data_IF_447810134285
#
_entry.id   IF_447810134285
#
_cell.length_a   1.000
_cell.length_b   1.000
_cell.length_c   1.000
_cell.angle_alpha   90.00
_cell.angle_beta   90.00
_cell.angle_gamma   90.00
#
_symmetry.space_group_name_H-M   'P 1'
#
loop_
_entity.id
_entity.type
_entity.pdbx_description
1 polymer ?
#
# COMPACT_ATOMS: atom_id res chain seq x y z
N UNK A 1 -8.70 14.30 -20.07
CA UNK A 1 -9.25 13.40 -19.27
C UNK A 1 -10.45 13.21 -18.05
N UNK A 2 -11.33 12.91 -17.60
CA UNK A 2 -12.37 13.32 -16.48
C UNK A 2 -11.83 12.39 -15.56
N UNK A 3 -12.52 12.77 -14.30
CA UNK A 3 -12.20 12.08 -13.30
C UNK A 3 -13.03 10.57 -13.23
N UNK A 4 -14.01 10.36 -13.82
CA UNK A 4 -14.59 8.82 -13.96
C UNK A 4 -13.72 8.22 -14.81
N UNK A 5 -13.02 8.47 -15.91
CA UNK A 5 -12.45 7.97 -17.22
C UNK A 5 -11.05 7.54 -15.87
N UNK A 6 -10.17 8.41 -15.55
CA UNK A 6 -9.56 7.98 -14.55
C UNK A 6 -9.88 6.69 -13.91
N UNK A 7 -11.16 6.26 -13.35
CA UNK A 7 -11.47 5.44 -11.89
C UNK A 7 -11.41 4.28 -13.67
N UNK A 8 -11.75 4.50 -14.56
CA UNK A 8 -12.47 3.28 -15.34
C UNK A 8 -10.88 2.59 -16.07
N UNK A 9 -9.97 3.61 -16.41
CA UNK A 9 -8.32 3.67 -16.83
C UNK A 9 -7.86 2.58 -15.91
N UNK A 10 -7.79 3.10 -14.61
CA UNK A 10 -7.05 2.80 -13.55
C UNK A 10 -7.57 0.97 -13.53
N UNK A 11 -8.86 0.64 -13.39
CA UNK A 11 -9.42 -0.74 -13.09
C UNK A 11 -8.99 -1.87 -14.91
N UNK A 12 -8.85 -0.68 -15.69
CA UNK A 12 -8.57 -1.37 -17.35
C UNK A 12 -7.12 -1.70 -16.88
N UNK A 13 -6.13 -0.87 -16.58
CA UNK A 13 -4.73 -1.05 -17.04
C UNK A 13 -4.63 -1.75 -15.26
N UNK A 14 -4.86 -2.46 -14.20
CA UNK A 14 -4.89 -2.71 -13.48
C UNK A 14 -5.12 -4.47 -13.85
N UNK A 15 -6.15 -4.69 -14.52
CA UNK A 15 -6.29 -5.75 -15.35
C UNK A 15 -5.29 -6.37 -16.35
N UNK A 16 -5.48 -5.37 -17.08
CA UNK A 16 -4.27 -5.60 -18.13
C UNK A 16 -2.82 -6.21 -17.02
N UNK A 17 -2.43 -5.56 -16.67
CA UNK A 17 -1.13 -5.63 -15.91
C UNK A 17 -1.67 -7.27 -15.07
N UNK A 18 -2.49 -7.39 -14.96
CA UNK A 18 -2.60 -9.03 -14.10
C UNK A 18 -2.30 -10.02 -15.14
N UNK A 19 -3.27 -9.87 -16.52
CA UNK A 19 -3.25 -10.44 -17.75
C UNK A 19 -1.81 -10.65 -18.39
N UNK A 20 -1.30 -9.20 -18.82
CA UNK A 20 -0.05 -9.66 -19.93
C UNK A 20 1.18 -9.54 -18.34
N UNK A 21 1.26 -9.74 -17.54
CA UNK A 21 2.45 -10.16 -16.29
C UNK A 21 1.64 -11.17 -15.31
N UNK A 22 1.41 -12.15 -15.41
CA UNK A 22 0.72 -13.63 -14.72
C UNK A 22 1.42 -13.79 -13.68
N UNK A 23 2.69 -14.43 -14.26
CA UNK A 23 3.77 -14.87 -13.58
C UNK A 23 4.47 -14.03 -12.39
N UNK A 24 4.37 -12.69 -12.87
CA UNK A 24 4.08 -12.09 -11.86
C UNK A 24 3.46 -11.57 -10.61
N UNK A 25 2.26 -11.52 -11.18
CA UNK A 25 1.06 -11.44 -10.01
C UNK A 25 1.27 -12.66 -9.42
N UNK A 26 1.27 -13.58 -10.09
CA UNK A 26 1.11 -15.17 -9.08
C UNK A 26 2.49 -15.41 -7.89
N UNK A 27 3.45 -15.03 -8.63
CA UNK A 27 4.69 -14.78 -7.74
C UNK A 27 4.30 -13.95 -6.24
N UNK A 28 4.33 -12.71 -6.68
CA UNK A 28 3.82 -11.96 -6.02
C UNK A 28 2.67 -12.44 -4.81
N UNK A 29 1.69 -12.72 -5.50
CA UNK A 29 0.61 -13.59 -4.45
C UNK A 29 1.01 -14.67 -3.65
N UNK A 30 1.72 -15.44 -4.14
CA UNK A 30 2.20 -16.86 -3.37
C UNK A 30 3.74 -16.46 -2.42
N UNK A 31 4.39 -14.99 -2.62
CA UNK A 31 5.27 -14.71 -1.77
C UNK A 31 4.39 -13.94 -0.31
N UNK A 32 3.50 -13.12 -0.47
CA UNK A 32 2.60 -12.53 0.25
C UNK A 32 1.60 -13.52 0.92
N UNK A 33 1.06 -14.63 0.48
CA UNK A 33 0.48 -15.44 1.02
C UNK A 33 1.89 -16.41 2.45
N UNK A 34 2.29 -16.70 1.81
CA UNK A 34 3.59 -17.21 2.25
C UNK A 34 4.28 -16.41 4.00
N UNK A 35 4.33 -14.91 3.20
CA UNK A 35 4.95 -14.16 4.21
C UNK A 35 3.75 -14.09 5.13
N UNK A 36 2.70 -13.59 5.01
CA UNK A 36 1.41 -13.22 5.85
C UNK A 36 1.71 -14.87 6.56
N UNK A 37 1.05 -16.15 6.44
CA UNK A 37 1.31 -17.11 7.24
C UNK A 37 2.16 -16.62 8.57
N UNK A 38 3.20 -16.40 7.99
CA UNK A 38 4.54 -16.31 9.20
C UNK A 38 4.32 -15.34 9.87
N UNK A 39 3.87 -14.03 9.19
CA UNK A 39 3.33 -13.10 10.25
C UNK A 39 2.06 -13.17 10.89
N UNK A 40 0.94 -13.72 10.64
CA UNK A 40 0.16 -13.74 11.14
C UNK A 40 0.35 -15.04 12.46
N UNK A 41 1.12 -16.03 12.26
CA UNK A 41 1.79 -17.13 12.84
C UNK A 41 2.22 -16.44 14.36
N UNK A 42 3.08 -15.16 14.74
CA UNK A 42 3.66 -14.60 15.52
C UNK A 42 3.10 -13.33 16.11
N UNK A 43 1.37 -13.30 15.57
CA UNK A 43 0.57 -12.44 16.20
C UNK A 43 -0.14 -13.35 17.65
N UNK A 44 -0.62 -12.35 18.46
CA UNK A 44 -1.22 -12.81 19.56
C UNK A 44 -2.35 -12.49 19.54
N UNK A 45 -3.33 -13.87 19.11
CA UNK A 45 -4.38 -14.54 19.22
C UNK A 45 -5.05 -13.47 20.19
N UNK A 46 -6.05 -12.29 20.06
CA UNK A 46 -7.32 -12.06 21.12
C UNK A 46 -7.95 -13.35 21.81
N UNK A 47 -7.62 -13.47 22.94
CA UNK A 47 -8.44 -14.80 23.99
C UNK A 47 -7.63 -15.83 23.94
N UNK A 48 -6.77 -16.06 22.97
CA UNK A 48 -5.76 -17.49 23.35
C UNK A 48 -4.74 -17.52 24.98
N UNK A 49 -4.88 -16.67 25.52
CA UNK A 49 -4.24 -16.78 27.03
C UNK A 49 -2.38 -17.39 26.48
N UNK A 50 -2.67 -18.04 25.59
CA UNK A 50 -1.11 -18.16 25.26
C UNK A 50 -0.11 -17.05 24.12
N UNK A 51 1.26 -17.20 24.92
CA UNK A 51 1.64 -15.84 24.05
C UNK A 51 2.79 -16.36 22.98
N UNK A 52 3.03 -16.13 21.66
CA UNK A 52 3.96 -16.75 20.99
C UNK A 52 4.94 -16.29 21.37
N UNK A 53 6.00 -17.89 20.79
CA UNK A 53 7.32 -18.01 21.48
C UNK A 53 8.03 -16.56 20.40
N UNK A 54 9.08 -15.81 21.48
CA UNK A 54 10.40 -15.02 21.02
C UNK A 54 10.94 -15.14 19.88
N UNK A 55 11.24 -16.09 19.08
CA UNK A 55 11.66 -17.27 18.22
C UNK A 55 10.59 -16.50 16.61
N UNK A 56 9.08 -16.82 17.12
CA UNK A 56 7.98 -16.68 16.09
C UNK A 56 7.80 -15.28 15.85
N UNK A 57 7.45 -14.51 17.25
CA UNK A 57 7.74 -12.83 16.95
C UNK A 57 8.43 -12.40 16.20
N UNK A 58 9.45 -12.84 16.45
CA UNK A 58 11.21 -12.39 15.01
C UNK A 58 10.75 -12.86 14.18
N UNK A 59 10.68 -14.06 13.64
CA UNK A 59 10.21 -14.20 12.11
C UNK A 59 8.88 -13.35 11.73
N UNK A 60 8.01 -13.42 12.51
CA UNK A 60 6.13 -12.72 12.04
C UNK A 60 7.12 -11.09 11.88
N UNK A 61 8.26 -10.17 12.77
CA UNK A 61 8.35 -8.91 11.98
C UNK A 61 9.46 -9.07 10.74
N UNK A 62 9.97 -9.89 10.40
CA UNK A 62 10.88 -10.28 9.38
C UNK A 62 10.52 -10.56 8.04
N UNK A 63 9.17 -11.11 8.24
CA UNK A 63 8.31 -11.64 6.96
C UNK A 63 7.62 -10.60 6.82
N UNK A 64 7.13 -9.30 7.78
CA UNK A 64 6.55 -8.63 7.31
C UNK A 64 7.34 -7.31 6.84
N UNK A 65 8.76 -7.08 6.98
CA UNK A 65 9.85 -6.69 6.54
C UNK A 65 9.95 -7.09 5.15
N UNK A 66 10.10 -8.13 5.17
CA UNK A 66 10.39 -8.97 3.33
C UNK A 66 9.28 -8.56 2.51
N UNK A 67 7.68 -8.61 3.55
CA UNK A 67 6.43 -8.19 2.52
C UNK A 67 6.67 -6.60 1.89
N UNK A 68 6.81 -5.88 2.66
CA UNK A 68 7.13 -4.54 2.46
C UNK A 68 7.91 -4.65 0.91
N UNK A 69 9.44 -5.26 1.54
CA UNK A 69 10.02 -5.17 -0.33
C UNK A 69 9.61 -5.74 -1.22
N UNK A 70 8.67 -6.51 -1.26
CA UNK A 70 7.50 -7.55 -2.35
C UNK A 70 6.83 -6.19 -2.93
N UNK A 71 6.14 -5.62 -2.19
CA UNK A 71 5.36 -4.47 -2.30
C UNK A 71 5.84 -3.50 -2.74
N UNK A 72 7.19 -3.26 -2.66
CA UNK A 72 7.52 -2.10 -3.61
C UNK A 72 8.07 -2.17 -4.28
N UNK A 73 8.82 -3.80 -5.02
CA UNK A 73 8.74 -4.36 -5.94
C UNK A 73 7.99 -4.10 -6.96
N UNK A 74 6.48 -4.84 -6.75
CA UNK A 74 5.30 -4.91 -7.33
C UNK A 74 4.97 -3.85 -7.74
N UNK A 75 4.48 -2.87 -6.71
CA UNK A 75 4.61 -1.07 -7.29
C UNK A 75 5.26 -0.60 -8.31
N UNK A 76 6.11 -0.74 -8.69
CA UNK A 76 7.97 -0.72 -9.22
C UNK A 76 6.84 -1.03 -10.76
N UNK A 77 6.72 -2.32 -10.48
CA UNK A 77 6.17 -2.96 -12.17
C UNK A 77 5.09 -2.61 -12.37
N UNK A 78 4.26 -2.15 -11.86
CA UNK A 78 2.68 -1.82 -11.65
C UNK A 78 3.07 -0.51 -12.54
N UNK A 79 3.61 0.64 -11.99
CA UNK A 79 3.71 1.41 -12.40
C UNK A 79 4.68 1.78 -13.82
N UNK A 80 5.73 0.94 -14.22
CA UNK A 80 6.37 1.12 -14.90
C UNK A 80 5.84 0.24 -16.30
N UNK A 81 4.37 -0.91 -16.16
CA UNK A 81 3.99 -1.62 -16.89
C UNK A 81 2.92 -0.57 -17.56
N UNK A 82 2.55 0.33 -16.92
CA UNK A 82 1.22 1.48 -17.01
C UNK A 82 2.17 2.52 -17.11
N UNK A 83 3.07 3.01 -17.20
CA UNK A 83 3.97 3.95 -17.66
C UNK A 83 4.70 4.13 -18.75
N UNK A 84 5.29 2.88 -18.64
CA UNK A 84 6.53 2.14 -19.92
C UNK A 84 6.00 1.26 -20.78
N UNK A 85 4.82 0.45 -20.37
CA UNK A 85 4.77 -0.55 -20.90
C UNK A 85 6.04 -1.38 -21.12
N UNK A 86 6.63 -2.08 -20.40
CA UNK A 86 7.36 -2.62 -19.21
C UNK A 86 6.84 -3.95 -18.69
N UNK A 87 7.43 -5.14 -19.57
CA UNK A 87 6.99 -5.97 -19.03
C UNK A 87 7.63 -6.77 -17.93
N UNK A 88 7.74 -8.28 -17.65
CA UNK A 88 7.92 -8.95 -16.35
C UNK A 88 9.83 -8.42 -16.74
N UNK A 89 10.43 -8.88 -17.62
CA UNK A 89 11.68 -8.68 -17.41
C UNK A 89 12.24 -7.16 -18.16
N UNK A 90 13.56 -6.57 -17.28
CA UNK A 90 13.77 -7.13 -16.38
C UNK A 90 13.38 -7.06 -14.77
N UNK A 91 13.32 -7.92 -13.62
CA UNK A 91 12.79 -8.16 -12.41
C UNK A 91 12.88 -6.91 -11.33
N UNK A 92 14.08 -6.45 -11.61
CA UNK A 92 15.09 -5.33 -11.07
C UNK A 92 14.89 -4.03 -12.32
N UNK A 93 14.10 -3.17 -12.45
CA UNK A 93 14.50 -2.22 -13.46
C UNK A 93 15.62 -1.44 -13.48
N UNK A 94 16.74 -0.81 -13.95
CA UNK A 94 17.44 0.21 -13.74
C UNK A 94 18.78 -0.20 -12.58
N UNK A 95 18.89 -1.85 -12.49
CA UNK A 95 19.92 -2.30 -11.13
C UNK A 95 19.16 -2.08 -9.78
N UNK A 96 18.10 -1.96 -9.88
CA UNK A 96 17.20 -1.81 -8.13
C UNK A 96 17.16 -0.11 -7.72
N UNK A 97 17.80 0.43 -8.53
CA UNK A 97 17.84 2.01 -8.29
C UNK A 97 16.11 2.96 -7.77
N UNK A 98 15.67 2.39 -8.44
CA UNK A 98 14.27 2.60 -8.27
C UNK A 98 13.57 2.07 -6.96
N UNK A 99 13.69 0.98 -6.52
CA UNK A 99 13.74 0.29 -5.24
C UNK A 99 14.32 0.70 -4.02
N UNK A 100 15.74 1.25 -4.13
CA UNK A 100 15.93 1.66 -3.29
C UNK A 100 15.49 3.13 -2.71
N UNK A 101 15.42 4.10 -3.83
CA UNK A 101 14.69 5.39 -3.31
C UNK A 101 13.47 4.97 -3.08
N UNK A 102 12.83 4.76 -3.20
CA UNK A 102 11.13 4.06 -2.90
C UNK A 102 11.40 3.26 -1.49
N UNK A 103 12.55 2.77 -1.49
CA UNK A 103 12.36 2.26 0.45
C UNK A 103 12.73 3.12 1.14
N UNK A 104 13.88 4.39 0.85
CA UNK A 104 14.30 5.50 1.41
C UNK A 104 13.21 6.28 1.56
N UNK A 105 12.14 6.51 0.58
CA UNK A 105 11.67 7.37 0.97
C UNK A 105 10.25 7.00 1.88
N UNK A 106 9.95 5.57 1.46
CA UNK A 106 9.20 4.83 2.96
C UNK A 106 9.82 5.03 3.85
N UNK A 107 11.06 4.84 4.34
CA UNK A 107 11.85 5.18 5.12
C UNK A 107 11.69 6.63 6.07
N UNK A 108 11.53 7.34 5.10
CA UNK A 108 11.71 9.54 5.54
C UNK A 108 10.15 9.17 6.12
N UNK A 109 9.26 8.92 5.58
CA UNK A 109 7.54 8.78 5.96
C UNK A 109 7.65 8.67 6.76
N UNK A 110 7.88 7.02 7.58
CA UNK A 110 8.00 6.21 8.16
C UNK A 110 8.57 6.96 9.55
N UNK A 111 9.41 7.36 9.50
CA UNK A 111 10.43 8.34 10.70
C UNK A 111 9.69 9.40 11.18
N UNK A 112 9.39 10.07 9.75
CA UNK A 112 8.23 11.35 10.14
C UNK A 112 7.04 11.11 10.65
N UNK A 113 6.05 9.58 10.63
CA UNK A 113 4.88 9.73 11.16
C UNK A 113 5.54 9.20 12.74
N UNK A 114 6.57 8.27 13.13
CA UNK A 114 6.91 8.48 14.22
C UNK A 114 7.52 9.23 15.29
N UNK A 115 8.09 10.25 14.52
CA UNK A 115 8.70 11.64 15.60
C UNK A 115 7.22 12.37 15.40
N UNK A 116 6.47 12.24 14.93
CA UNK A 116 5.35 12.90 14.88
C UNK A 116 4.11 12.44 16.44
N UNK A 117 4.16 11.20 16.36
CA UNK A 117 3.23 10.00 16.94
C UNK A 117 4.35 10.38 18.49
N UNK A 118 5.50 10.44 18.52
CA UNK A 118 6.36 10.25 19.64
C UNK A 118 6.28 12.33 20.06
N UNK A 119 5.92 13.37 19.13
CA UNK A 119 5.57 14.72 19.59
C UNK A 119 4.06 14.84 20.60
N UNK A 120 3.21 13.88 19.68
CA UNK A 120 1.94 13.69 20.20
C UNK A 120 2.02 13.13 21.46
N UNK A 121 2.20 12.23 22.07
CA UNK A 121 2.51 11.63 22.99
C UNK A 121 3.10 12.73 23.90
N UNK A 122 4.30 13.22 24.08
CA UNK A 122 5.04 13.82 24.67
C UNK A 122 3.92 15.24 25.02
N UNK A 123 3.22 16.02 24.00
CA UNK A 123 2.29 16.72 24.35
C UNK A 123 0.75 16.48 25.37
N UNK A 124 0.54 15.52 25.09
CA UNK A 124 -0.88 14.86 26.04
C UNK A 124 -0.74 13.98 26.67
N UNK A 125 0.41 13.58 27.27
CA UNK A 125 1.12 12.81 28.32
C UNK A 125 0.60 13.36 29.18
N UNK A 126 0.58 14.71 29.94
CA UNK A 126 0.21 15.67 31.41
C UNK A 126 -1.46 16.01 30.97
N UNK A 127 -2.38 15.18 29.88
CA UNK A 127 -3.59 15.86 29.91
C UNK A 127 -4.57 14.43 29.31
N UNK A 128 -4.57 13.44 29.77
CA UNK A 128 -4.94 12.36 29.40
C UNK A 128 -6.39 11.68 29.10
N UNK A 129 -7.74 13.03 29.53
CA UNK A 129 -8.39 13.12 30.08
C UNK A 129 -9.91 13.15 28.50
N UNK A 130 -8.99 14.07 27.61
CA UNK A 130 -10.55 14.28 26.50
C UNK A 130 -10.00 14.61 25.14
N UNK A 131 -8.74 15.17 24.91
CA UNK A 131 -8.05 15.66 23.72
C UNK A 131 -7.24 14.62 22.73
N UNK A 132 -7.11 13.37 22.91
CA UNK A 132 -6.17 12.36 22.64
C UNK A 132 -6.66 11.52 21.24
N UNK A 133 -8.03 11.71 21.27
CA UNK A 133 -8.74 11.64 19.56
C UNK A 133 -8.76 12.33 18.84
N UNK A 134 -8.94 13.83 19.08
CA UNK A 134 -8.78 14.56 18.23
C UNK A 134 -7.72 15.23 17.68
N UNK A 135 -6.32 15.59 18.73
CA UNK A 135 -5.19 15.15 18.24
C UNK A 135 -4.82 14.01 17.32
N UNK A 136 -4.92 12.82 17.81
CA UNK A 136 -5.05 11.63 16.72
C UNK A 136 -5.67 11.57 14.86
N UNK A 137 -6.57 12.75 15.52
CA UNK A 137 -6.95 12.64 14.07
C UNK A 137 -7.00 13.69 13.35
N UNK A 138 -6.21 15.31 13.72
CA UNK A 138 -5.83 16.36 13.12
C UNK A 138 -4.60 15.55 12.42
N UNK A 139 -3.14 14.83 13.16
CA UNK A 139 -2.12 14.67 13.09
C UNK A 139 -2.40 13.22 11.82
N UNK A 140 -3.52 12.72 11.91
CA UNK A 140 -3.97 11.20 10.60
C UNK A 140 -4.29 12.64 9.27
N UNK A 141 -5.02 13.56 9.32
CA UNK A 141 -5.48 14.30 8.31
C UNK A 141 -4.52 15.18 7.67
N UNK A 142 -2.69 15.47 8.24
CA UNK A 142 -1.93 15.78 7.96
C UNK A 142 -1.44 15.29 7.42
N UNK A 143 -1.29 13.82 7.75
CA UNK A 143 0.02 12.98 7.24
C UNK A 143 -1.18 12.17 5.80
N UNK A 144 -2.01 12.17 5.85
CA UNK A 144 -3.07 11.96 4.80
C UNK A 144 -2.69 13.19 3.55
N UNK A 145 -2.60 14.61 4.14
CA UNK A 145 -2.67 15.34 3.62
C UNK A 145 -1.27 15.39 2.42
N UNK A 146 -0.41 15.11 3.37
CA UNK A 146 1.37 14.93 3.02
C UNK A 146 1.38 13.57 2.36
N UNK A 147 0.94 12.68 2.12
CA UNK A 147 0.93 11.52 1.74
C UNK A 147 0.40 11.67 -0.02
N UNK A 148 -0.77 12.09 -0.12
CA UNK A 148 -1.33 12.83 -1.34
C UNK A 148 -0.28 13.59 -2.28
N UNK A 149 0.10 14.26 -1.41
CA UNK A 149 0.83 15.74 -2.21
C UNK A 149 2.17 14.72 -2.60
N UNK A 150 2.44 14.05 -1.82
CA UNK A 150 3.68 13.34 -2.33
C UNK A 150 3.42 11.84 -3.07
N UNK A 151 2.40 11.49 -3.28
CA UNK A 151 1.87 10.29 -3.67
C UNK A 151 2.52 10.01 -5.37
N UNK A 152 3.00 11.32 -6.48
CA UNK A 152 3.36 11.41 -7.22
C UNK A 152 4.89 10.95 -7.23
N UNK A 153 5.45 11.19 -6.49
CA UNK A 153 6.95 10.30 -6.22
C UNK A 153 7.01 8.96 -6.59
N UNK A 154 5.93 8.32 -6.42
CA UNK A 154 6.47 6.59 -6.60
C UNK A 154 6.43 6.15 -7.83
N UNK A 155 5.20 6.98 -8.73
CA UNK A 155 5.22 6.41 -10.25
C UNK A 155 6.42 7.71 -11.22
N UNK A 156 7.56 8.62 -10.51
CA UNK A 156 8.46 9.40 -10.91
C UNK A 156 9.62 8.55 -10.56
N UNK A 157 9.66 8.16 -9.78
CA UNK A 157 10.97 7.31 -8.91
C UNK A 157 11.11 6.15 -9.66
N UNK A 158 9.48 5.46 -9.68
CA UNK A 158 9.58 3.74 -10.63
C UNK A 158 9.65 3.98 -12.43
N UNK A 159 9.72 5.07 -12.75
CA UNK A 159 10.00 5.79 -14.15
C UNK A 159 11.84 5.91 -14.42
N UNK A 160 12.45 6.51 -13.43
CA UNK A 160 13.84 6.36 -12.61
C UNK A 160 13.96 7.77 -12.02
N UNK A 161 13.20 8.52 -12.26
CA UNK A 161 13.84 9.84 -11.57
C UNK A 161 14.30 10.03 -10.58
N UNK A 162 15.10 11.02 -9.55
CA UNK A 162 15.47 11.38 -8.94
C UNK A 162 14.54 11.59 -7.41
N UNK A 163 14.14 11.50 -6.18
CA UNK A 163 13.51 11.86 -5.47
C UNK A 163 13.62 14.32 -5.56
N UNK A 164 12.31 14.32 -6.17
CA UNK A 164 12.32 16.13 -5.80
C UNK A 164 11.01 15.74 -5.45
N UNK A 165 10.76 16.21 -4.02
CA UNK A 165 9.65 16.29 -2.96
C UNK A 165 9.35 17.66 -3.37
N UNK A 166 9.80 18.82 -3.72
CA UNK A 166 9.22 20.40 -4.43
C UNK A 166 8.69 19.99 -5.57
N UNK A 167 8.90 19.65 -6.44
CA UNK A 167 8.34 18.86 -7.74
C UNK A 167 6.63 18.62 -7.68
N UNK A 168 7.16 17.17 -6.93
CA UNK A 168 5.92 16.97 -6.38
C UNK A 168 4.70 17.38 -5.59
N UNK A 169 5.20 18.36 -4.71
CA UNK A 169 4.52 18.95 -3.93
C UNK A 169 3.88 20.42 -5.34
N UNK A 170 4.52 20.87 -5.89
CA UNK A 170 3.74 22.10 -7.20
C UNK A 170 3.03 21.24 -7.61
N UNK A 171 3.40 19.94 -8.34
CA UNK A 171 2.74 19.65 -9.34
C UNK A 171 1.21 19.42 -8.76
N UNK A 172 1.04 18.41 -7.75
CA UNK A 172 -0.16 18.14 -6.84
C UNK A 172 -1.22 19.34 -6.54
N UNK A 173 -0.15 20.90 -6.42
CA UNK A 173 -1.52 22.01 -6.12
C UNK A 173 -2.12 22.16 -6.73
N UNK A 174 -3.30 22.50 -6.12
CA UNK A 174 -4.76 22.42 -6.64
C UNK A 174 -5.69 21.38 -7.43
N UNK A 175 -5.20 19.80 -7.33
CA UNK A 175 -5.12 18.49 -7.49
C UNK A 175 -5.82 17.60 -6.38
N UNK A 176 -5.89 18.08 -5.04
CA UNK A 176 -5.57 17.04 -4.27
C UNK A 176 -6.94 16.24 -3.87
N UNK A 177 -7.85 16.65 -4.43
CA UNK A 177 -9.49 16.11 -4.35
C UNK A 177 -9.14 15.36 -5.31
N UNK A 178 -8.30 15.22 -6.60
CA UNK A 178 -8.62 14.10 -8.12
C UNK A 178 -7.72 13.19 -6.92
N UNK A 179 -6.30 13.53 -6.51
CA UNK A 179 -5.15 12.79 -6.58
C UNK A 179 -5.67 12.17 -5.13
N UNK A 180 -6.66 12.57 -4.23
CA UNK A 180 -7.26 11.68 -3.19
C UNK A 180 -8.72 10.73 -3.65
N UNK A 181 -9.27 11.23 -4.37
CA UNK A 181 -10.57 10.51 -4.61
C UNK A 181 -10.36 9.36 -5.85
N UNK A 182 -9.89 9.49 -6.97
CA UNK A 182 -9.45 8.59 -7.53
C UNK A 182 -8.98 7.42 -7.53
N UNK A 183 -7.90 6.98 -6.54
CA UNK A 183 -7.68 5.87 -6.05
C UNK A 183 -8.67 5.80 -4.90
N UNK A 184 -9.28 6.29 -3.75
CA UNK A 184 -10.18 6.17 -3.22
C UNK A 184 -11.54 5.80 -3.51
N UNK A 185 -11.91 6.21 -5.24
CA UNK A 185 -13.36 5.82 -5.68
C UNK A 185 -12.95 4.59 -6.55
N UNK A 186 -11.37 4.01 -6.56
CA UNK A 186 -11.42 3.19 -7.80
C UNK A 186 -11.48 2.22 -6.46
N UNK A 187 -10.76 1.87 -5.44
CA UNK A 187 -11.00 0.90 -4.40
C UNK A 187 -12.36 0.68 -3.45
N UNK A 188 -13.20 1.30 -4.18
CA UNK A 188 -14.74 1.61 -2.79
C UNK A 188 -15.31 0.21 -3.37
N UNK A 189 -15.11 -0.39 -4.98
CA UNK A 189 -15.20 -1.77 -4.80
C UNK A 189 -15.03 -3.21 -3.76
N UNK A 190 -13.54 -2.67 -3.84
CA UNK A 190 -12.73 -3.80 -2.66
C UNK A 190 -13.21 -3.61 -1.16
N UNK A 191 -12.88 -2.61 -0.98
CA UNK A 191 -13.65 -1.99 0.56
C UNK A 191 -14.80 -2.95 0.66
N UNK A 192 -15.78 -2.78 -0.45
CA UNK A 192 -17.17 -3.71 -0.34
C UNK A 192 -17.14 -4.94 -0.14
N UNK A 193 -16.45 -5.53 -0.87
CA UNK A 193 -16.18 -6.77 -0.38
C UNK A 193 -15.29 -7.37 0.75
N UNK A 194 -14.71 -6.51 0.89
CA UNK A 194 -14.35 -6.48 2.40
C UNK A 194 -14.62 -6.62 3.60
N UNK A 195 -16.23 -5.68 3.23
CA UNK A 195 -17.11 -5.45 4.60
C UNK A 195 -18.09 -6.26 4.31
N UNK A 196 -18.35 -6.93 3.30
CA UNK A 196 -19.20 -8.42 2.77
C UNK A 196 -18.37 -9.62 3.15
N UNK A 197 -17.44 -9.79 3.81
CA UNK A 197 -16.32 -10.52 4.07
C UNK A 197 -16.62 -10.93 5.68
N UNK A 198 -16.00 -10.00 6.09
CA UNK A 198 -16.22 -9.77 7.19
C UNK A 198 -17.56 -9.65 8.13
N UNK A 199 -18.66 -8.98 7.54
CA UNK A 199 -20.67 -9.17 8.10
C UNK A 199 -20.33 -11.09 7.85
N UNK A 200 -20.71 -11.91 6.77
CA UNK A 200 -20.42 -12.97 6.64
C UNK A 200 -19.60 -13.98 7.82
N UNK A 201 -18.32 -13.46 8.46
CA UNK A 201 -17.55 -14.08 9.04
C UNK A 201 -18.37 -14.00 9.99
N UNK A 202 -18.78 -12.75 10.71
CA UNK A 202 -19.36 -12.41 12.07
C UNK A 202 -20.63 -13.25 11.73
N UNK A 203 -21.86 -13.38 10.88
CA UNK A 203 -22.83 -13.61 10.81
C UNK A 203 -22.71 -15.16 10.63
N UNK A 204 -21.58 -15.94 10.68
CA UNK A 204 -21.29 -17.77 10.49
C UNK A 204 -20.95 -17.72 12.07
N UNK A 205 -20.77 -16.80 13.06
CA UNK A 205 -20.46 -17.03 14.51
C UNK A 205 -18.75 -17.60 14.81
N UNK A 206 -17.90 -16.90 13.78
CA UNK A 206 -16.69 -17.56 13.51
C UNK A 206 -16.01 -16.87 14.53
N UNK A 207 -15.36 -17.62 16.11
CA UNK A 207 -15.37 -16.62 16.85
C UNK A 207 -13.73 -16.53 17.21
N UNK A 208 -13.46 -15.56 17.90
CA UNK A 208 -11.36 -15.39 17.54
C UNK A 208 -10.99 -16.65 17.95
N UNK A 209 -11.23 -17.80 19.03
CA UNK A 209 -10.44 -19.14 19.49
C UNK A 209 -10.17 -19.85 17.95
N UNK A 210 -11.58 -19.89 16.88
CA UNK A 210 -11.65 -20.79 15.78
C UNK A 210 -10.58 -20.27 14.54
N UNK A 211 -10.50 -19.00 14.32
CA UNK A 211 -9.32 -18.64 13.98
C UNK A 211 -7.95 -18.65 13.77
N UNK A 212 -7.30 -19.22 15.24
CA UNK A 212 -6.31 -19.59 15.76
C UNK A 212 -6.00 -20.82 14.82
N UNK A 213 -7.07 -21.80 14.15
CA UNK A 213 -6.44 -23.23 13.61
C UNK A 213 -5.28 -22.50 12.57
N UNK A 214 -4.54 -23.87 11.95
CA UNK A 214 -3.89 -23.54 11.05
C UNK A 214 -4.77 -23.57 9.66
N UNK A 215 -5.58 -24.05 9.32
CA UNK A 215 -6.80 -23.73 8.19
C UNK A 215 -6.69 -22.61 7.92
N UNK A 216 -7.44 -22.34 9.13
CA UNK A 216 -8.14 -20.28 9.24
C UNK A 216 -6.66 -19.44 8.78
N UNK A 217 -5.62 -19.74 9.77
CA UNK A 217 -4.27 -18.78 9.45
C UNK A 217 -4.14 -18.89 7.77
N UNK A 218 -3.97 -19.87 6.78
CA UNK A 218 -3.41 -20.28 6.02
C UNK A 218 -5.19 -19.40 5.22
N UNK A 219 -5.91 -19.92 5.33
CA UNK A 219 -6.97 -19.26 4.47
C UNK A 219 -7.29 -17.32 4.68
N UNK A 220 -6.58 -16.78 5.88
CA UNK A 220 -6.54 -15.21 5.78
C UNK A 220 -5.71 -15.35 5.34
N UNK A 221 -4.24 -15.74 5.50
CA UNK A 221 -3.18 -15.25 4.52
C UNK A 221 -3.29 -15.36 3.20
N UNK A 222 -4.12 -16.11 2.58
CA UNK A 222 -4.48 -16.13 1.22
C UNK A 222 -5.59 -15.33 0.91
N UNK A 223 -7.07 -14.77 1.41
CA UNK A 223 -7.73 -13.81 1.50
C UNK A 223 -6.63 -12.56 1.40
N UNK A 224 -5.73 -11.92 2.80
CA UNK A 224 -5.03 -11.27 2.22
C UNK A 224 -4.22 -10.80 1.33
N UNK A 225 -3.18 -12.10 0.91
CA UNK A 225 -2.53 -12.23 -0.13
C UNK A 225 -3.43 -11.39 -1.51
N UNK A 226 -4.62 -11.92 -2.04
CA UNK A 226 -5.65 -11.63 -2.92
C UNK A 226 -5.99 -10.35 -2.83
N UNK A 227 -6.40 -10.10 -1.31
CA UNK A 227 -6.62 -8.40 -1.59
C UNK A 227 -5.83 -7.11 -1.38
N UNK A 228 -4.74 -7.70 -1.29
CA UNK A 228 -3.43 -7.03 -1.31
C UNK A 228 -2.65 -6.69 -2.82
N UNK A 229 -2.58 -7.79 -3.46
CA UNK A 229 -2.77 -7.87 -4.75
C UNK A 229 -3.77 -6.83 -5.18
N UNK A 230 -4.62 -7.36 -5.04
CA UNK A 230 -6.00 -6.45 -6.06
C UNK A 230 -5.38 -4.89 -5.92
N UNK A 231 -5.19 -4.46 -4.23
CA UNK A 231 -5.26 -3.23 -4.16
C UNK A 231 -4.14 -2.30 -4.42
N UNK A 232 -2.72 -3.08 -4.24
CA UNK A 232 -1.48 -2.82 -5.33
C UNK A 232 -1.99 -1.98 -6.58
N UNK A 233 -2.22 -3.24 -7.28
CA UNK A 233 -2.87 -3.08 -8.70
C UNK A 233 -3.50 -1.71 -9.20
N UNK A 234 -4.73 -1.65 -8.89
CA UNK A 234 -5.58 -0.49 -8.74
C UNK A 234 -5.00 0.38 -7.82
N UNK A 235 -4.25 0.64 -6.57
CA UNK A 235 -3.71 2.25 -6.03
C UNK A 235 -2.30 2.27 -7.12
N UNK A 236 -1.70 1.71 -7.67
CA UNK A 236 -0.73 1.76 -8.30
C UNK A 236 -1.23 2.28 -9.65
N UNK A 237 -2.15 1.99 -10.41
CA UNK A 237 -2.74 1.98 -11.47
C UNK A 237 -3.15 3.46 -12.09
N UNK A 238 -3.67 3.93 -10.40
CA UNK A 238 -4.74 5.20 -10.14
C UNK A 238 -3.75 5.79 -9.96
N UNK A 239 -2.46 5.77 -9.29
CA UNK A 239 -1.02 6.63 -9.50
C UNK A 239 -0.73 7.42 -10.33
N UNK A 240 -0.32 5.78 -11.28
CA UNK A 240 0.40 6.09 -13.26
C UNK A 240 -1.09 7.18 -13.85
N UNK A 241 -1.82 6.75 -13.73
CA UNK A 241 -2.77 7.78 -14.16
C UNK A 241 -2.81 8.78 -14.42
N UNK A 242 -2.76 9.44 -12.87
CA UNK A 242 -3.00 10.89 -12.23
C UNK A 242 -1.63 11.67 -12.34
N UNK A 243 -0.31 10.31 -12.54
CA UNK A 243 0.92 11.18 -12.67
C UNK A 243 1.24 11.40 -14.11
N UNK A 244 0.68 11.09 -15.38
CA UNK A 244 0.72 10.89 -16.65
C UNK A 244 -0.33 12.12 -17.06
N UNK A 245 -1.48 12.80 -16.29
CA UNK A 245 -2.06 13.62 -16.13
C UNK A 245 -1.51 15.10 -15.44
N UNK A 246 -0.63 15.03 -14.20
CA UNK A 246 -0.82 16.19 -13.33
C UNK A 246 0.80 16.20 -13.23
N UNK A 247 1.65 15.38 -13.82
CA UNK A 247 3.58 15.93 -13.91
C UNK A 247 3.52 16.82 -14.70
N UNK A 248 3.82 17.94 -14.44
CA UNK A 248 4.41 19.19 -15.21
C UNK A 248 6.09 19.38 -15.09
N UNK A 249 6.27 18.82 -13.82
CA UNK A 249 7.65 19.34 -13.38
C UNK A 249 8.78 17.87 -13.01
N UNK A 250 7.93 16.82 -12.91
CA UNK A 250 8.09 15.62 -12.86
C UNK A 250 8.79 14.60 -14.42
N UNK A 251 9.47 13.96 -14.29
CA UNK A 251 9.92 13.77 -15.80
C UNK A 251 8.56 13.37 -16.45
N UNK A 252 8.10 14.29 -17.41
CA UNK A 252 6.94 13.31 -18.09
C UNK A 252 7.58 11.90 -19.07
N UNK A 253 6.81 10.87 -18.77
CA UNK A 253 7.05 9.48 -19.42
C UNK A 253 7.05 9.57 -20.66
N UNK A 254 7.35 9.10 -21.60
CA UNK A 254 7.45 8.99 -23.38
C UNK A 254 6.04 8.60 -23.50
N UNK A 255 5.20 9.37 -23.99
CA UNK A 255 4.16 9.08 -25.10
C UNK A 255 4.33 7.25 -25.48
N UNK A 256 3.36 6.47 -25.28
CA UNK A 256 3.33 5.02 -25.33
C UNK A 256 1.97 4.60 -26.20
#
# INVERSE_FOLDING_TARGET
MTFNESVKRAWASAWDAATQMPHLTLGAFIAYAALSCVAFAGRPVPGAGETPSGALVFAANLATLLTWIVDLGFIIKIHRFVLLREGTTPLLPLGGKPLARTFVLGIVITLGLIASALLLYAILRPRYESGSALFGAIVSVVWIFIAVRVSLLFPAISTGSRIDLRGAWHDSRGHFWNLFGVPFVALLPLIGCALVALIIIGAAGITPAAIASPTWLVLLATGQAAANIAFTLISSASLAWLYRRYASRLPVPPEA
#
